data_IF_201852877645
#
_entry.id   IF_201852877645
#
_cell.length_a   1.000
_cell.length_b   1.000
_cell.length_c   1.000
_cell.angle_alpha   90.00
_cell.angle_beta   90.00
_cell.angle_gamma   90.00
#
_symmetry.space_group_name_H-M   'P 1'
#
loop_
_entity.id
_entity.type
_entity.pdbx_description
1 polymer ?
#
# COMPACT_ATOMS: atom_id res chain seq x y z
N UNK A 1 24.12 2.41 -2.93
CA UNK A 1 22.94 3.00 -2.40
C UNK A 1 22.09 3.41 -4.06
N UNK A 2 21.57 2.89 -4.59
CA UNK A 2 20.27 3.84 -6.05
C UNK A 2 19.28 4.50 -4.94
N UNK A 3 18.14 4.97 -5.68
CA UNK A 3 17.24 5.17 -5.26
C UNK A 3 16.01 3.99 -4.57
N UNK A 4 15.58 3.09 -5.09
CA UNK A 4 15.10 1.92 -4.91
C UNK A 4 15.76 1.38 -3.51
N UNK A 5 17.39 1.03 -3.24
CA UNK A 5 17.65 1.00 -1.80
C UNK A 5 17.63 2.24 -0.97
N UNK A 6 17.08 3.40 -1.28
CA UNK A 6 16.91 4.29 -0.02
C UNK A 6 15.53 3.80 0.14
N UNK A 7 14.72 3.73 -0.53
CA UNK A 7 13.26 3.36 -0.42
C UNK A 7 13.08 2.04 0.62
N UNK A 8 13.71 0.96 0.42
CA UNK A 8 13.87 -0.37 1.19
C UNK A 8 14.25 -0.11 2.46
N UNK A 9 15.77 0.82 2.92
CA UNK A 9 15.79 1.33 3.78
C UNK A 9 15.25 1.75 4.71
N UNK A 10 14.33 2.96 3.95
CA UNK A 10 13.45 3.59 4.81
C UNK A 10 12.36 2.79 5.73
N UNK A 11 11.38 1.94 5.09
CA UNK A 11 10.79 0.86 5.34
C UNK A 11 11.45 0.19 6.49
N UNK A 12 12.71 -1.12 6.13
CA UNK A 12 13.33 -1.06 6.96
C UNK A 12 13.58 -0.86 8.72
N UNK A 13 14.11 0.76 8.54
CA UNK A 13 14.35 1.04 9.60
C UNK A 13 12.74 1.52 10.23
N UNK A 14 11.69 1.95 9.70
CA UNK A 14 10.69 2.06 10.14
C UNK A 14 10.06 1.21 11.25
N UNK A 15 10.31 -0.32 10.18
CA UNK A 15 9.65 -1.86 11.14
C UNK A 15 10.65 -2.45 11.72
N UNK A 16 12.10 -1.99 11.69
CA UNK A 16 13.03 -2.74 12.52
C UNK A 16 13.08 -4.14 11.60
N UNK A 17 12.98 -4.39 10.99
CA UNK A 17 13.07 -5.65 10.02
C UNK A 17 13.48 -5.35 8.69
N UNK A 18 13.98 -6.74 8.25
CA UNK A 18 14.72 -6.87 6.84
C UNK A 18 13.59 -7.03 6.00
N UNK A 19 13.71 -6.55 4.88
CA UNK A 19 12.96 -6.68 3.99
C UNK A 19 13.20 -7.81 3.14
N UNK A 20 11.80 -9.15 2.79
CA UNK A 20 11.87 -10.01 1.49
C UNK A 20 12.03 -9.84 0.55
N UNK A 21 12.63 -9.12 -0.79
CA UNK A 21 12.10 -8.86 -2.10
C UNK A 21 11.83 -10.15 -2.50
N UNK A 22 10.17 -9.42 -3.54
CA UNK A 22 9.43 -10.36 -4.79
C UNK A 22 9.12 -9.59 -5.48
N UNK A 23 9.20 -10.73 -6.84
CA UNK A 23 8.71 -10.03 -8.01
C UNK A 23 7.65 -10.54 -7.96
N UNK A 24 6.64 -10.44 -8.92
CA UNK A 24 5.36 -11.23 -9.26
C UNK A 24 6.04 -11.53 -11.24
N UNK A 25 6.12 -12.66 -11.42
CA UNK A 25 6.83 -13.26 -12.60
C UNK A 25 5.45 -12.92 -13.78
N UNK A 26 4.19 -12.77 -13.64
CA UNK A 26 3.14 -12.81 -14.54
C UNK A 26 2.74 -11.37 -14.88
N UNK A 27 1.99 -11.30 -16.40
CA UNK A 27 1.75 -9.69 -16.47
C UNK A 27 2.74 -8.67 -17.03
N UNK A 28 2.38 -7.43 -17.56
CA UNK A 28 3.23 -6.30 -18.26
C UNK A 28 4.36 -5.69 -17.45
N UNK A 29 5.16 -6.71 -16.93
CA UNK A 29 6.11 -6.34 -15.78
C UNK A 29 7.14 -5.48 -16.38
N UNK A 30 7.18 -5.09 -17.76
CA UNK A 30 8.27 -3.95 -18.36
C UNK A 30 7.68 -2.81 -18.66
N UNK A 31 6.22 -3.13 -17.77
CA UNK A 31 5.83 -1.59 -17.89
C UNK A 31 6.04 -1.07 -16.44
N UNK A 32 6.83 -1.88 -14.93
CA UNK A 32 7.09 -1.13 -14.19
C UNK A 32 8.18 -1.22 -14.40
N UNK A 33 9.06 -0.15 -14.12
CA UNK A 33 10.68 -0.23 -13.65
C UNK A 33 11.57 -1.32 -13.44
N UNK A 34 12.72 -1.69 -14.00
CA UNK A 34 13.18 -3.00 -14.14
C UNK A 34 14.08 -3.26 -12.43
N UNK A 35 13.61 -2.04 -11.55
CA UNK A 35 13.94 -2.34 -10.27
C UNK A 35 12.29 -2.12 -9.62
N UNK A 36 11.51 -2.44 -9.69
CA UNK A 36 10.44 -2.15 -9.40
C UNK A 36 10.46 -4.10 -8.74
N UNK A 37 9.90 -4.07 -7.30
CA UNK A 37 9.73 -5.06 -6.61
C UNK A 37 8.49 -5.02 -5.39
N UNK A 38 8.06 -6.14 -4.79
CA UNK A 38 7.14 -5.97 -3.43
C UNK A 38 8.56 -6.36 -2.71
N UNK A 39 8.22 -5.58 -1.44
CA UNK A 39 9.05 -5.72 0.14
C UNK A 39 7.80 -6.55 1.12
N UNK A 40 8.10 -7.40 1.24
CA UNK A 40 7.80 -8.64 2.14
C UNK A 40 8.36 -8.97 3.55
N UNK A 41 7.39 -8.44 4.64
CA UNK A 41 8.42 -8.20 6.19
C UNK A 41 7.36 -9.24 6.95
N UNK A 42 8.07 -9.94 7.88
CA UNK A 42 7.50 -11.53 8.36
C UNK A 42 7.49 -10.53 9.51
N UNK A 43 6.33 -10.65 10.33
CA UNK A 43 5.81 -10.76 11.45
C UNK A 43 6.93 -10.37 12.82
N UNK A 44 7.39 -10.01 13.88
CA UNK A 44 8.15 -9.81 14.54
C UNK A 44 7.55 -9.20 16.12
N UNK A 45 8.70 -8.85 16.36
CA UNK A 45 7.79 -8.57 18.58
C UNK A 45 7.42 -7.47 18.51
N UNK A 46 8.21 -6.97 17.64
CA UNK A 46 6.92 -5.00 17.61
C UNK A 46 6.01 -5.25 16.42
N UNK A 47 5.91 -6.02 15.70
CA UNK A 47 4.53 -6.12 14.66
C UNK A 47 4.02 -7.54 14.49
N UNK A 48 2.77 -8.20 15.16
CA UNK A 48 2.47 -9.28 14.53
C UNK A 48 1.79 -9.13 13.60
N UNK A 49 1.86 -8.76 12.26
CA UNK A 49 1.66 -8.76 11.33
C UNK A 49 2.34 -8.83 10.00
N UNK A 50 1.86 -9.79 8.91
CA UNK A 50 2.47 -9.72 7.98
C UNK A 50 2.25 -7.88 7.31
N UNK A 51 3.62 -7.50 6.21
CA UNK A 51 3.63 -6.54 5.67
C UNK A 51 4.38 -6.22 4.11
N UNK A 52 3.46 -5.65 3.30
CA UNK A 52 4.16 -5.85 2.39
C UNK A 52 3.97 -4.50 1.47
N UNK A 53 5.15 -4.13 0.61
CA UNK A 53 5.07 -2.86 0.12
C UNK A 53 5.71 -2.64 -1.00
N UNK A 54 5.41 -1.96 -1.78
CA UNK A 54 5.61 -1.43 -3.08
C UNK A 54 7.46 -0.67 -3.19
N UNK A 55 8.12 -0.87 -3.94
CA UNK A 55 9.71 -0.07 -3.87
C UNK A 55 9.83 -0.11 -5.49
N UNK A 56 9.81 1.06 -5.51
CA UNK A 56 10.21 1.88 -6.72
C UNK A 56 8.85 1.69 -7.95
N UNK A 57 7.62 1.57 -7.40
CA UNK A 57 6.69 1.90 -7.69
C UNK A 57 6.24 3.26 -8.29
N UNK A 58 7.43 4.73 -7.29
CA UNK A 58 7.71 5.85 -7.56
C UNK A 58 8.74 5.60 -8.71
N UNK A 59 9.58 6.79 -9.00
CA UNK A 59 10.55 7.00 -10.41
C UNK A 59 11.39 7.65 -9.88
N UNK A 60 12.27 8.08 -9.79
CA UNK A 60 13.19 9.56 -9.09
C UNK A 60 12.92 10.18 -9.70
N UNK A 61 12.45 10.46 -11.06
CA UNK A 61 12.26 11.46 -11.69
C UNK A 61 10.61 12.08 -11.67
N UNK A 62 10.06 11.33 -11.00
CA UNK A 62 8.40 11.61 -11.14
C UNK A 62 8.19 13.08 -9.95
N UNK A 63 7.23 14.05 -10.58
CA UNK A 63 6.33 15.02 -9.62
C UNK A 63 6.08 14.93 -8.22
N UNK A 64 4.98 13.76 -7.80
CA UNK A 64 4.68 13.16 -6.83
C UNK A 64 5.07 11.82 -6.44
N UNK A 65 6.08 11.35 -6.13
CA UNK A 65 6.72 10.21 -5.73
C UNK A 65 5.70 9.72 -5.00
N UNK A 66 5.48 8.21 -5.09
CA UNK A 66 4.21 7.69 -4.22
C UNK A 66 4.69 5.56 -4.30
N UNK A 67 5.23 5.83 -2.72
CA UNK A 67 5.13 4.20 -2.70
C UNK A 67 3.83 3.56 -1.79
N UNK A 68 3.02 2.39 -1.64
CA UNK A 68 1.94 2.13 -0.99
C UNK A 68 2.28 0.58 -0.24
N UNK A 69 1.75 0.68 1.08
CA UNK A 69 1.87 -0.70 1.73
C UNK A 69 0.60 -1.05 2.38
N UNK A 70 0.76 -2.36 2.48
CA UNK A 70 -0.56 -2.86 2.57
C UNK A 70 -0.08 -4.14 4.33
N UNK A 71 -1.30 -4.23 5.13
CA UNK A 71 -0.92 -4.78 6.18
C UNK A 71 -1.93 -5.86 6.46
N UNK A 72 -1.71 -6.94 6.91
CA UNK A 72 -2.29 -8.62 6.27
C UNK A 72 -1.93 -9.43 7.77
N UNK A 73 -2.86 -10.10 8.03
CA UNK A 73 -2.83 -11.19 8.83
C UNK A 73 -1.99 -12.80 9.05
N UNK A 74 -2.08 -12.52 7.29
CA UNK A 74 -1.60 -13.93 6.63
C UNK A 74 -0.51 -13.83 6.07
N UNK A 75 0.14 -14.70 5.65
CA UNK A 75 1.15 -14.76 4.19
C UNK A 75 0.57 -15.01 3.29
N UNK A 76 0.79 -14.18 1.91
CA UNK A 76 0.49 -14.68 0.79
C UNK A 76 0.46 -14.17 -0.17
N UNK A 77 0.72 -14.87 -1.49
CA UNK A 77 1.49 -14.41 -2.96
C UNK A 77 0.31 -13.54 -3.24
N UNK A 78 -0.90 -13.35 -2.96
CA UNK A 78 -2.22 -12.68 -3.45
C UNK A 78 -1.78 -11.24 -3.20
N UNK A 79 -1.18 -10.91 -2.36
CA UNK A 79 -0.47 -9.32 -2.31
C UNK A 79 0.16 -9.13 -3.36
N UNK A 80 1.45 -9.88 -3.36
CA UNK A 80 2.56 -9.81 -4.02
C UNK A 80 2.18 -9.40 -5.27
N UNK A 81 0.79 -10.21 -5.78
CA UNK A 81 0.70 -10.10 -6.95
C UNK A 81 -0.10 -8.51 -7.21
N UNK A 82 -1.04 -8.16 -6.02
CA UNK A 82 -2.17 -7.16 -5.77
C UNK A 82 -1.48 -5.70 -6.01
N UNK A 83 -0.24 -5.70 -5.15
CA UNK A 83 0.68 -4.35 -5.25
C UNK A 83 1.13 -4.30 -6.60
N UNK A 84 1.55 -5.15 -7.14
CA UNK A 84 2.63 -5.47 -8.59
C UNK A 84 1.28 -4.56 -9.81
N UNK A 85 -0.04 -5.49 -9.51
CA UNK A 85 -1.20 -4.70 -10.48
C UNK A 85 -1.39 -3.00 -9.91
N UNK A 86 -1.61 -2.84 -8.60
CA UNK A 86 -1.60 -1.50 -8.28
C UNK A 86 -0.54 -0.58 -9.03
N UNK A 87 0.57 -0.94 -8.74
CA UNK A 87 1.55 0.00 -9.26
C UNK A 87 1.75 -0.25 -10.74
N UNK A 88 0.70 -0.67 -11.15
CA UNK A 88 0.91 -0.94 -12.91
C UNK A 88 -0.15 -0.17 -13.42
N UNK A 89 -1.24 0.00 -12.45
CA UNK A 89 -2.22 0.98 -12.50
C UNK A 89 -1.77 2.55 -12.15
N UNK A 90 -0.91 2.80 -11.73
CA UNK A 90 -0.54 3.62 -11.25
C UNK A 90 0.30 4.43 -12.45
N UNK A 91 1.29 3.60 -12.60
CA UNK A 91 2.23 3.66 -13.73
C UNK A 91 1.59 4.16 -15.21
N UNK A 92 0.46 3.52 -15.73
CA UNK A 92 -0.03 3.43 -16.97
C UNK A 92 -1.60 3.72 -16.89
N UNK A 93 -1.97 3.96 -15.74
CA UNK A 93 -3.82 4.50 -15.61
C UNK A 93 -2.97 5.72 -15.36
N UNK A 94 -3.82 5.90 -14.44
CA UNK A 94 -3.97 7.33 -13.38
C UNK A 94 -3.27 6.94 -12.35
N UNK A 95 -2.13 7.96 -11.60
CA UNK A 95 -1.27 8.47 -10.93
C UNK A 95 -1.96 8.15 -9.26
N UNK A 96 -2.03 7.24 -8.82
CA UNK A 96 -2.16 7.04 -7.54
C UNK A 96 -1.95 8.49 -6.15
N UNK A 97 -2.81 8.85 -5.26
CA UNK A 97 -2.33 9.91 -4.62
C UNK A 97 -3.06 9.85 -3.35
N UNK A 98 -3.19 10.13 -2.36
CA UNK A 98 -4.18 10.44 -1.01
C UNK A 98 -5.75 10.35 -1.24
N UNK A 99 -6.19 9.75 -0.73
CA UNK A 99 -7.88 9.28 -0.72
C UNK A 99 -8.44 8.87 -2.29
N UNK A 100 -7.46 8.34 -3.16
CA UNK A 100 -7.82 7.88 -4.24
C UNK A 100 -8.22 6.03 -3.81
N UNK A 101 -9.39 5.66 -4.26
CA UNK A 101 -9.74 4.55 -3.89
C UNK A 101 -9.42 3.65 -5.54
N UNK A 102 -8.93 1.79 -5.25
CA UNK A 102 -8.66 1.27 -6.26
C UNK A 102 -9.33 0.09 -5.87
N UNK A 103 -10.23 -0.02 -7.67
CA UNK A 103 -10.77 -1.09 -7.08
C UNK A 103 -10.15 -2.39 -7.72
N UNK A 104 -9.71 -3.58 -6.43
CA UNK A 104 -8.86 -4.60 -7.03
C UNK A 104 -9.49 -6.00 -7.94
N UNK A 105 -10.52 -5.74 -8.35
CA UNK A 105 -10.88 -6.50 -9.36
C UNK A 105 -11.61 -7.74 -8.98
N UNK A 106 -11.05 -8.19 -7.35
CA UNK A 106 -11.12 -9.33 -6.60
C UNK A 106 -10.86 -9.19 -5.12
N UNK A 107 -11.62 -9.83 -4.28
CA UNK A 107 -11.17 -10.05 -2.62
C UNK A 107 -9.79 -9.93 -2.86
N UNK A 108 -9.22 -9.04 -2.00
CA UNK A 108 -7.54 -8.40 -1.56
C UNK A 108 -7.28 -9.93 -0.97
N UNK A 109 -8.36 -10.86 0.17
CA UNK A 109 -7.85 -12.05 0.53
C UNK A 109 -8.80 -12.79 -0.32
N UNK A 110 -8.77 -14.52 -0.67
CA UNK A 110 -9.98 -15.07 -0.57
C UNK A 110 -11.08 -15.06 0.29
N UNK A 111 -12.55 -14.42 -0.31
CA UNK A 111 -13.73 -15.01 1.06
C UNK A 111 -13.44 -13.53 1.70
N UNK A 112 -12.46 -12.58 1.57
CA UNK A 112 -13.07 -11.41 1.86
C UNK A 112 -14.13 -10.42 1.21
N UNK A 113 -14.76 -9.82 1.76
CA UNK A 113 -15.93 -8.46 1.19
C UNK A 113 -15.12 -7.52 0.31
N UNK A 114 -13.97 -6.90 1.35
CA UNK A 114 -12.97 -6.25 0.60
C UNK A 114 -12.42 -6.16 -0.88
N UNK A 115 -12.75 -5.75 -1.97
CA UNK A 115 -12.80 -5.72 -3.18
C UNK A 115 -12.05 -4.39 -3.53
N UNK A 116 -12.12 -3.68 -3.02
CA UNK A 116 -11.56 -2.19 -2.94
C UNK A 116 -10.18 -1.47 -2.17
N UNK A 117 -9.50 -1.06 -2.38
CA UNK A 117 -8.83 -0.06 -1.58
C UNK A 117 -8.82 1.47 -1.13
N UNK A 118 -8.50 2.06 0.04
CA UNK A 118 -8.27 3.48 -0.27
C UNK A 118 -7.08 3.63 0.39
N UNK A 119 -6.52 4.87 -0.67
CA UNK A 119 -5.01 5.14 0.02
C UNK A 119 -5.15 6.21 1.28
N UNK A 120 -4.76 6.18 2.42
CA UNK A 120 -4.67 6.88 3.58
C UNK A 120 -2.93 7.20 3.96
N UNK A 121 -3.04 7.79 4.86
CA UNK A 121 -1.84 8.29 5.86
C UNK A 121 -1.27 6.56 6.24
N UNK A 122 -0.09 6.87 6.82
CA UNK A 122 0.53 6.08 7.93
C UNK A 122 -0.20 5.57 9.04
N UNK A 123 -0.85 5.17 9.55
CA UNK A 123 -1.56 5.89 11.23
C UNK A 123 -1.06 5.02 11.79
N UNK A 124 -0.50 3.76 11.38
CA UNK A 124 -0.18 2.91 12.76
C UNK A 124 1.51 2.80 12.76
N UNK A 125 2.30 3.66 11.86
CA UNK A 125 3.38 3.87 11.36
C UNK A 125 3.94 5.65 11.91
N UNK A 126 2.89 6.61 11.74
CA UNK A 126 3.22 7.90 12.19
C UNK A 126 3.71 8.30 11.20
N UNK A 127 3.86 9.90 11.66
CA UNK A 127 4.57 10.96 10.14
C UNK A 127 6.18 10.40 10.09
N UNK A 128 6.78 8.86 10.38
CA UNK A 128 8.32 9.31 10.43
C UNK A 128 8.41 7.90 9.02
N UNK A 129 6.94 7.19 8.84
CA UNK A 129 6.82 6.44 7.42
C UNK A 129 6.47 7.34 6.37
N UNK A 130 5.47 8.36 6.32
CA UNK A 130 4.63 9.05 5.64
C UNK A 130 5.75 9.38 4.47
N UNK A 131 6.42 10.52 4.67
CA UNK A 131 7.89 11.05 3.29
C UNK A 131 8.87 10.59 3.92
N UNK A 132 9.75 10.34 3.03
CA UNK A 132 11.15 10.05 2.83
C UNK A 132 11.48 11.09 1.60
N UNK A 133 12.77 12.29 2.20
CA UNK A 133 13.53 13.04 1.77
C UNK A 133 15.03 12.13 0.94
N UNK A 134 15.11 12.15 -0.05
CA UNK A 134 15.77 11.06 -0.64
C UNK A 134 16.84 12.27 -1.89
N UNK A 135 18.24 12.09 -2.08
CA UNK A 135 18.95 13.05 -2.74
C UNK A 135 18.89 12.32 -3.98
N UNK A 136 18.06 11.64 -4.58
CA UNK A 136 17.58 11.20 -5.68
C UNK A 136 16.65 11.70 -6.42
N UNK A 137 15.95 12.14 -5.76
CA UNK A 137 14.77 12.84 -6.60
C UNK A 137 14.03 14.20 -5.78
N UNK A 138 13.47 15.26 -6.75
CA UNK A 138 13.25 16.90 -6.19
C UNK A 138 12.56 16.44 -5.30
N UNK A 139 11.21 15.92 -5.46
CA UNK A 139 10.14 15.59 -4.15
C UNK A 139 10.43 15.00 -3.11
N UNK A 140 9.91 14.83 -2.16
CA UNK A 140 9.77 13.94 -1.39
C UNK A 140 8.78 12.95 -1.70
N UNK A 141 9.50 11.40 -1.18
CA UNK A 141 8.47 10.41 -1.65
C UNK A 141 7.55 10.14 -0.61
N UNK A 142 6.17 9.81 -0.94
CA UNK A 142 5.40 9.52 0.04
C UNK A 142 4.89 7.78 0.09
N UNK A 143 4.43 7.53 1.41
CA UNK A 143 4.56 6.11 1.26
C UNK A 143 2.83 6.08 2.23
N UNK A 144 2.06 5.45 1.51
CA UNK A 144 0.56 5.52 2.14
C UNK A 144 -0.35 4.38 2.33
N UNK A 145 -1.07 4.27 2.86
CA UNK A 145 -1.56 2.94 3.54
C UNK A 145 -2.64 2.60 2.29
N UNK A 146 -2.47 1.00 2.02
CA UNK A 146 -3.56 0.88 1.12
C UNK A 146 -4.23 0.02 2.06
N UNK A 147 -5.66 0.61 2.38
CA UNK A 147 -6.44 -0.30 3.68
C UNK A 147 -7.58 -0.79 2.29
N UNK A 148 -7.51 -2.24 2.84
CA UNK A 148 -8.35 -3.01 1.98
C UNK A 148 -10.50 -2.43 2.65
N UNK A 149 -11.23 -2.19 1.58
CA UNK A 149 -12.46 -1.37 1.85
C UNK A 149 -13.36 -2.39 0.92
N UNK A 150 -14.09 -2.41 1.54
CA UNK A 150 -15.86 -2.79 0.87
C UNK A 150 -16.42 -1.67 -0.12
N UNK A 151 -16.57 -2.51 -1.07
CA UNK A 151 -17.55 -1.62 -2.48
C UNK A 151 -18.32 -0.86 -1.76
N UNK A 152 -19.44 -0.97 -0.83
CA UNK A 152 -20.21 0.29 -0.42
C UNK A 152 -18.96 1.51 0.69
N UNK A 153 -17.90 0.86 1.01
CA UNK A 153 -17.42 2.00 1.82
C UNK A 153 -16.89 2.80 0.92
N UNK A 154 -16.29 1.88 -0.16
CA UNK A 154 -15.76 2.92 -1.44
C UNK A 154 -16.29 3.82 -2.38
N UNK A 155 -18.20 3.88 -2.27
CA UNK A 155 -19.22 4.05 -2.76
C UNK A 155 -19.28 5.47 -1.94
N UNK A 156 -19.31 5.19 -0.41
CA UNK A 156 -19.37 6.09 0.82
C UNK A 156 -18.28 7.37 0.76
N UNK A 157 -16.79 7.03 0.49
CA UNK A 157 -15.72 7.65 0.39
C UNK A 157 -15.54 8.44 -0.68
N UNK A 158 -16.30 8.24 -1.98
CA UNK A 158 -16.49 8.66 -2.99
C UNK A 158 -17.53 10.00 -3.06
N UNK A 159 -18.50 9.54 -2.18
CA UNK A 159 -19.51 10.51 -2.21
C UNK A 159 -19.36 11.62 -0.92
N UNK A 160 -18.95 11.33 0.44
CA UNK A 160 -18.67 12.16 1.55
C UNK A 160 -17.21 12.33 1.80
N UNK A 161 -16.31 12.13 0.90
CA UNK A 161 -14.58 11.99 1.21
C UNK A 161 -13.90 11.35 2.16
N UNK A 162 -12.75 11.34 1.84
CA UNK A 162 -12.02 10.48 2.53
C UNK A 162 -11.63 10.08 4.43
N UNK A 163 -12.02 11.74 4.88
CA UNK A 163 -11.96 12.08 6.22
C UNK A 163 -13.60 11.47 6.60
N UNK A 164 -14.20 11.49 5.94
CA UNK A 164 -15.54 10.50 6.44
C UNK A 164 -15.71 9.17 6.56
N UNK A 165 -14.79 8.99 5.50
CA UNK A 165 -14.73 6.80 5.76
C UNK A 165 -13.71 6.86 6.92
N UNK A 166 -12.76 7.51 7.19
CA UNK A 166 -11.96 7.25 7.98
C UNK A 166 -12.39 7.31 9.45
N UNK A 167 -13.40 8.92 9.62
CA UNK A 167 -14.15 8.48 11.03
C UNK A 167 -15.09 7.27 11.53
N UNK A 168 -15.47 7.07 10.22
CA UNK A 168 -16.14 5.39 10.45
C UNK A 168 -15.35 4.48 10.66
N UNK A 169 -14.57 4.06 10.04
CA UNK A 169 -13.39 3.35 10.45
C UNK A 169 -13.28 3.36 12.08
N UNK A 170 -12.75 4.61 12.07
CA UNK A 170 -12.26 4.53 13.80
C UNK A 170 -13.52 4.35 14.72
N UNK A 171 -14.53 5.17 14.77
CA UNK A 171 -15.77 4.70 15.48
C UNK A 171 -16.33 3.36 15.46
N UNK A 172 -15.78 2.57 14.51
CA UNK A 172 -16.14 1.24 14.80
C UNK A 172 -15.07 0.22 15.37
N UNK A 173 -13.95 0.71 15.49
CA UNK A 173 -12.56 0.16 15.92
C UNK A 173 -12.10 -1.04 15.26
N UNK A 174 -12.06 -0.71 13.95
CA UNK A 174 -11.98 -1.20 12.66
C UNK A 174 -10.70 -2.16 13.11
N UNK A 175 -10.90 -3.29 12.59
CA UNK A 175 -9.93 -4.18 12.28
C UNK A 175 -9.39 -4.56 11.10
N UNK A 176 -8.08 -4.16 10.59
CA UNK A 176 -7.88 -3.75 9.56
C UNK A 176 -7.06 -5.47 9.12
N UNK A 177 -6.42 -6.08 9.60
CA UNK A 177 -6.23 -7.00 9.54
C UNK A 177 -7.15 -8.83 9.38
N UNK A 178 -8.51 -8.08 9.66
CA UNK A 178 -9.67 -8.78 9.29
C UNK A 178 -10.57 -8.96 8.54
N UNK A 179 -10.12 -10.37 7.18
CA UNK A 179 -10.70 -10.10 5.94
C UNK A 179 -11.99 -10.23 5.99
N UNK A 180 -12.42 -11.04 7.40
CA UNK A 180 -14.11 -11.02 7.42
C UNK A 180 -14.42 -10.02 8.22
N UNK A 181 -14.30 -9.04 7.74
CA UNK A 181 -14.72 -7.50 8.43
C UNK A 181 -15.87 -7.48 7.57
N UNK A 182 -16.87 -6.85 8.46
CA UNK A 182 -18.10 -5.53 7.75
C UNK A 182 -18.02 -4.94 7.44
N UNK A 183 -19.08 -4.12 6.41
CA UNK A 183 -18.77 -2.80 6.30
C UNK A 183 -19.24 -2.09 7.45
N UNK A 184 -18.96 -0.85 7.55
CA UNK A 184 -19.03 0.39 8.44
C UNK A 184 -19.93 1.49 8.27
N UNK A 185 -20.43 1.44 6.74
CA UNK A 185 -21.38 2.03 6.21
C UNK A 185 -23.00 1.50 6.02
#
# INVERSE_FOLDING_TARGET
>A
MNYCDHLRVHYEQQWLNDAIVRSWEYGPKEQLGSEFCVLEFQPNQSRDMWTYATCCMSQSTDVAPVEIHLFSGIQTSDHIELLTAIAHYHRTGKCLELGHVVNFGRPWIPGSECNHGVLSLPYLDGPSLEESATPFSINPVRFLWLIPITAAEATYASQQGLRALEDRLEDNQFNYLDPQRQSVV
#
